data_IF_963125185582
#
_entry.id   IF_963125185582
#
_cell.length_a   1.000
_cell.length_b   1.000
_cell.length_c   1.000
_cell.angle_alpha   90.00
_cell.angle_beta   90.00
_cell.angle_gamma   90.00
#
_symmetry.space_group_name_H-M   'P 1'
#
loop_
_entity.id
_entity.type
_entity.pdbx_description
1 polymer ?
#
# COMPACT_ATOMS: atom_id res chain seq x y z
N UNK A 1 -12.25 -7.59 16.87
CA UNK A 1 -11.32 -8.09 16.15
C UNK A 1 -10.14 -7.45 15.71
N UNK A 2 -8.83 -7.85 15.21
CA UNK A 2 -8.02 -7.39 15.16
C UNK A 2 -8.30 -7.93 13.39
N UNK A 3 -8.03 -6.49 12.26
CA UNK A 3 -8.01 -6.57 11.14
C UNK A 3 -6.63 -6.97 10.58
N UNK A 4 -5.68 -7.25 11.34
CA UNK A 4 -4.18 -7.79 10.66
C UNK A 4 -3.88 -8.25 12.09
N UNK A 5 -3.95 -9.68 12.03
CA UNK A 5 -3.15 -10.49 12.94
C UNK A 5 -1.97 -11.01 12.69
N UNK A 6 -0.54 -10.84 12.83
CA UNK A 6 0.60 -11.66 12.59
C UNK A 6 0.85 -11.85 13.70
N UNK A 7 2.22 -13.27 13.86
CA UNK A 7 2.44 -14.16 14.86
C UNK A 7 3.68 -14.70 14.25
N UNK A 8 4.87 -14.33 15.12
CA UNK A 8 6.32 -15.08 14.82
C UNK A 8 6.69 -14.87 13.30
N UNK A 9 6.16 -14.23 12.34
CA UNK A 9 6.41 -14.02 10.80
C UNK A 9 7.69 -13.89 10.93
N UNK A 10 8.48 -14.62 10.42
CA UNK A 10 10.21 -14.10 9.30
C UNK A 10 9.88 -14.47 8.44
N UNK A 11 10.96 -13.78 7.86
CA UNK A 11 11.34 -13.68 5.97
C UNK A 11 12.99 -13.53 5.58
N UNK A 12 13.69 -14.58 4.95
CA UNK A 12 14.59 -14.62 4.48
C UNK A 12 15.02 -14.87 3.25
N UNK A 13 16.34 -14.13 2.60
CA UNK A 13 16.78 -14.10 1.36
C UNK A 13 17.85 -14.74 1.28
N UNK A 14 18.38 -15.28 0.20
CA UNK A 14 19.61 -16.04 -0.22
C UNK A 14 20.62 -15.41 -1.14
N UNK A 15 21.54 -14.35 -0.78
CA UNK A 15 22.36 -14.14 -1.22
C UNK A 15 23.93 -14.00 -1.59
N UNK A 16 24.26 -14.86 -2.81
CA UNK A 16 25.23 -15.44 -3.28
C UNK A 16 25.53 -16.45 -2.07
N UNK A 17 24.88 -17.48 -1.83
CA UNK A 17 24.97 -18.26 -0.83
C UNK A 17 24.66 -18.66 0.69
N UNK A 18 24.82 -17.09 1.21
CA UNK A 18 24.58 -16.58 2.22
C UNK A 18 23.21 -16.26 2.83
N UNK A 19 22.12 -16.84 3.83
CA UNK A 19 20.86 -16.09 4.77
C UNK A 19 20.99 -15.19 5.20
N UNK A 20 20.07 -14.18 4.55
CA UNK A 20 19.95 -12.65 5.51
C UNK A 20 18.74 -13.22 5.83
N UNK A 21 18.76 -13.00 7.32
CA UNK A 21 17.04 -12.71 7.71
C UNK A 21 16.89 -11.32 8.11
N UNK A 22 15.03 -11.31 7.56
CA UNK A 22 14.96 -9.76 7.65
C UNK A 22 13.84 -9.34 8.10
N UNK A 23 13.09 -10.28 8.30
CA UNK A 23 12.23 -10.52 9.76
C UNK A 23 12.44 -11.35 10.79
N UNK A 24 11.97 -11.60 11.79
CA UNK A 24 12.82 -12.20 12.92
C UNK A 24 11.84 -12.66 13.80
N UNK A 25 10.47 -13.26 13.72
CA UNK A 25 9.65 -13.67 14.74
C UNK A 25 8.78 -12.57 14.87
N UNK A 26 8.18 -11.67 13.89
CA UNK A 26 7.42 -10.37 13.66
C UNK A 26 6.70 -10.52 14.63
N UNK A 27 5.66 -9.99 15.69
CA UNK A 27 4.04 -9.94 15.75
C UNK A 27 3.45 -8.82 15.67
N UNK A 28 2.38 -8.43 16.02
CA UNK A 28 1.75 -7.36 15.05
C UNK A 28 0.22 -7.54 15.40
N UNK A 29 -0.47 -6.61 15.89
CA UNK A 29 -1.53 -6.71 15.61
C UNK A 29 -2.26 -5.37 15.19
N UNK A 30 -3.06 -5.35 14.26
CA UNK A 30 -3.85 -3.63 13.54
C UNK A 30 -4.94 -3.69 13.70
N UNK A 31 -6.10 -3.24 14.59
CA UNK A 31 -7.04 -2.56 14.60
C UNK A 31 -7.80 -2.27 13.05
N UNK A 32 -9.18 -2.72 12.52
CA UNK A 32 -10.25 -2.15 11.68
C UNK A 32 -9.98 -0.48 11.53
N UNK A 33 -9.29 0.32 10.19
CA UNK A 33 -9.25 1.70 10.08
C UNK A 33 -8.99 2.30 11.16
N UNK A 34 -7.10 1.66 11.55
CA UNK A 34 -5.98 2.10 11.72
C UNK A 34 -5.30 2.63 10.69
N UNK A 35 -4.81 4.08 11.27
CA UNK A 35 -3.76 4.48 10.16
C UNK A 35 -2.28 4.75 11.29
N UNK A 36 -1.60 3.78 10.57
CA UNK A 36 -0.27 3.45 11.14
C UNK A 36 0.58 3.85 10.19
N UNK A 37 1.77 4.39 10.30
CA UNK A 37 3.28 4.37 10.28
C UNK A 37 4.30 3.65 10.64
N UNK A 38 4.89 2.97 9.82
CA UNK A 38 5.85 1.89 9.79
C UNK A 38 7.70 2.98 9.66
N UNK A 39 8.56 3.37 10.67
CA UNK A 39 9.77 4.15 10.72
C UNK A 39 11.05 2.96 10.92
N UNK A 40 11.98 3.51 10.67
CA UNK A 40 13.09 2.65 10.84
C UNK A 40 14.31 2.81 9.84
N UNK A 41 15.33 2.12 9.95
CA UNK A 41 16.68 2.62 9.32
C UNK A 41 16.61 2.11 7.89
N UNK A 42 17.22 2.97 7.05
CA UNK A 42 17.34 1.95 5.94
C UNK A 42 17.65 1.10 5.71
N UNK A 43 17.27 -0.07 4.76
CA UNK A 43 17.42 -1.64 5.01
C UNK A 43 17.31 -2.53 6.28
N UNK A 44 15.95 -1.81 7.47
CA UNK A 44 15.91 -2.66 8.26
C UNK A 44 14.55 -3.30 8.19
N UNK A 45 14.55 -3.89 6.68
CA UNK A 45 13.08 -4.81 6.50
C UNK A 45 12.03 -4.36 5.63
N UNK A 46 11.31 -2.60 6.02
CA UNK A 46 10.60 -2.26 6.27
C UNK A 46 9.25 -2.46 4.65
N UNK A 47 10.09 -2.38 3.39
CA UNK A 47 9.61 -2.88 2.44
C UNK A 47 9.19 -4.03 1.96
N UNK A 48 10.20 -4.91 2.71
CA UNK A 48 9.62 -6.40 2.84
C UNK A 48 8.44 -6.63 3.41
N UNK A 49 8.31 -5.91 4.90
CA UNK A 49 7.52 -6.68 5.77
C UNK A 49 5.91 -6.09 4.76
N UNK A 50 6.17 -4.78 4.06
CA UNK A 50 4.92 -4.29 3.51
C UNK A 50 4.53 -5.02 2.28
N UNK A 51 5.35 -5.58 1.77
CA UNK A 51 5.51 -6.59 0.35
C UNK A 51 4.70 -8.27 0.73
N UNK A 52 5.08 -8.77 2.17
CA UNK A 52 4.46 -10.19 2.72
C UNK A 52 3.24 -9.56 3.19
N UNK A 53 3.10 -8.38 4.28
CA UNK A 53 1.81 -8.47 4.74
C UNK A 53 0.80 -8.17 3.37
N UNK A 54 1.18 -7.61 2.24
CA UNK A 54 0.63 -7.51 1.00
C UNK A 54 0.51 -8.64 -0.22
N UNK A 55 1.04 -9.65 0.73
CA UNK A 55 1.07 -10.98 -0.02
C UNK A 55 1.84 -10.74 -1.41
N UNK A 56 2.70 -10.40 -1.75
CA UNK A 56 3.83 -9.73 -3.00
C UNK A 56 4.62 -10.86 -2.31
N UNK A 57 4.69 -11.22 -1.64
CA UNK A 57 6.25 -12.46 -1.04
C UNK A 57 5.56 -13.15 -0.01
N UNK A 58 6.40 -14.23 0.21
CA UNK A 58 5.95 -15.07 1.24
C UNK A 58 6.98 -14.96 2.24
N UNK A 59 6.27 -15.02 3.78
CA UNK A 59 7.24 -15.68 4.47
C UNK A 59 7.77 -17.12 4.99
N UNK A 60 9.03 -17.35 5.61
CA UNK A 60 9.60 -18.23 5.62
C UNK A 60 9.08 -18.92 6.73
N UNK A 61 8.46 -18.64 7.81
CA UNK A 61 7.64 -19.17 9.19
C UNK A 61 6.44 -17.74 9.55
N UNK A 62 6.05 -18.64 10.33
CA UNK A 62 4.90 -17.69 11.47
C UNK A 62 3.65 -17.57 10.64
N UNK A 63 2.44 -16.66 10.96
CA UNK A 63 1.08 -16.82 10.42
C UNK A 63 0.42 -15.44 10.29
N UNK A 64 -0.48 -15.18 9.09
CA UNK A 64 -1.13 -13.96 8.78
C UNK A 64 -2.38 -13.99 8.64
N UNK A 65 -3.02 -13.51 9.35
CA UNK A 65 -4.32 -13.31 9.04
C UNK A 65 -4.92 -11.68 8.76
N UNK A 66 -5.76 -11.79 8.12
CA UNK A 66 -5.94 -10.38 7.58
C UNK A 66 -7.69 -10.46 6.47
N UNK A 67 -8.22 -9.29 7.61
CA UNK A 67 -9.95 -9.56 7.55
C UNK A 67 -10.58 -10.88 7.95
N UNK A 68 -9.73 -11.46 8.86
CA UNK A 68 -10.17 -12.81 9.64
C UNK A 68 -9.74 -14.03 8.37
N UNK A 69 -8.92 -14.02 7.05
CA UNK A 69 -8.78 -14.66 6.19
C UNK A 69 -7.35 -15.09 6.59
N UNK A 70 -6.90 -16.65 6.57
CA UNK A 70 -5.19 -17.14 6.64
C UNK A 70 -4.83 -16.80 5.50
N UNK A 71 -3.78 -16.12 5.12
CA UNK A 71 -3.85 -15.51 3.69
C UNK A 71 -2.80 -16.36 3.37
N UNK A 72 -1.60 -16.98 4.21
CA UNK A 72 -0.65 -18.13 4.05
C UNK A 72 -1.56 -19.35 3.71
N UNK A 73 -2.30 -20.10 4.07
CA UNK A 73 -3.16 -20.74 3.60
C UNK A 73 -3.93 -20.93 2.49
N UNK A 74 -4.06 -19.62 1.58
CA UNK A 74 -4.38 -19.64 -0.05
C UNK A 74 -3.57 -19.92 -0.87
N UNK A 75 -3.88 -20.57 -1.89
CA UNK A 75 -3.80 -21.22 -2.93
C UNK A 75 -2.87 -19.78 -4.15
N UNK A 76 -2.71 -19.76 -5.08
CA UNK A 76 -1.98 -18.77 -5.92
C UNK A 76 -3.41 -17.88 -6.62
N UNK A 77 -4.22 -18.49 -7.30
CA UNK A 77 -5.84 -18.04 -7.50
C UNK A 77 -6.32 -17.03 -6.68
N UNK A 78 -6.74 -17.81 -5.24
CA UNK A 78 -7.44 -17.57 -4.76
C UNK A 78 -6.79 -15.88 -3.72
N UNK A 79 -5.38 -16.31 -3.86
CA UNK A 79 -4.61 -15.39 -3.14
C UNK A 79 -4.37 -14.08 -3.78
N UNK A 80 -4.69 -14.17 -5.48
CA UNK A 80 -4.33 -12.98 -6.16
C UNK A 80 -5.84 -12.66 -6.21
N UNK A 81 -6.32 -13.04 -5.96
CA UNK A 81 -8.43 -12.75 -6.06
C UNK A 81 -8.27 -11.91 -4.89
N UNK A 82 -7.65 -12.07 -3.24
CA UNK A 82 -7.43 -11.59 -2.07
C UNK A 82 -7.02 -10.40 -2.23
N UNK A 83 -5.57 -10.04 -2.89
CA UNK A 83 -4.96 -9.35 -3.30
C UNK A 83 -5.54 -8.06 -4.02
N UNK A 84 -6.67 -8.73 -4.74
CA UNK A 84 -7.10 -7.07 -5.96
C UNK A 84 -8.13 -6.84 -5.19
N UNK A 85 -8.82 -8.10 -4.43
CA UNK A 85 -10.25 -7.05 -3.54
C UNK A 85 -9.62 -6.42 -2.18
N UNK A 86 -8.78 -6.76 -1.04
CA UNK A 86 -7.94 -6.09 -0.20
C UNK A 86 -7.06 -5.49 0.26
N UNK A 87 -6.07 -5.43 -1.10
CA UNK A 87 -5.02 -4.76 -0.72
C UNK A 87 -5.26 -3.64 -2.04
N UNK A 88 -4.86 -2.02 -1.92
CA UNK A 88 -4.33 -1.14 -2.51
C UNK A 88 -3.18 -1.03 -2.28
N UNK A 89 -2.00 -0.65 -2.86
CA UNK A 89 -0.92 -0.47 -2.82
C UNK A 89 -0.29 1.10 -3.80
N UNK A 90 0.41 1.27 -2.67
CA UNK A 90 1.05 2.70 -3.32
C UNK A 90 2.99 2.44 -3.08
N UNK A 91 2.97 2.75 -4.40
CA UNK A 91 4.74 2.72 -3.98
C UNK A 91 5.53 4.02 -4.24
N UNK A 92 6.79 3.78 -3.92
CA UNK A 92 7.68 5.17 -4.29
C UNK A 92 7.66 5.66 -5.58
N UNK A 93 7.78 4.67 -6.38
CA UNK A 93 8.03 4.49 -7.84
C UNK A 93 6.69 4.00 -8.25
N UNK A 94 5.66 5.31 -9.02
CA UNK A 94 3.96 5.10 -9.34
C UNK A 94 3.62 4.10 -9.98
N UNK A 95 4.51 3.16 -10.79
CA UNK A 95 4.43 1.80 -11.46
C UNK A 95 2.89 2.27 -12.46
N UNK A 96 2.88 3.36 -12.71
CA UNK A 96 1.66 3.21 -13.83
C UNK A 96 2.12 3.09 -15.15
N UNK A 97 1.13 2.04 -16.10
CA UNK A 97 1.62 1.67 -17.23
C UNK A 97 1.81 2.65 -18.31
N UNK A 98 3.04 2.87 -18.82
CA UNK A 98 3.06 4.19 -19.71
C UNK A 98 2.55 4.23 -21.03
N UNK A 99 1.90 3.30 -21.34
CA UNK A 99 0.88 3.07 -22.71
C UNK A 99 -0.32 3.51 -22.29
N UNK A 100 -0.82 3.90 -20.95
CA UNK A 100 -2.18 3.72 -20.83
C UNK A 100 -2.27 5.68 -20.08
N UNK A 101 -3.80 6.27 -20.77
CA UNK A 101 -3.98 7.14 -19.44
C UNK A 101 -4.55 7.25 -18.23
N UNK A 102 -4.01 8.56 -17.28
CA UNK A 102 -4.60 8.12 -15.99
C UNK A 102 -5.76 7.69 -15.62
N UNK A 103 -6.84 7.95 -16.52
CA UNK A 103 -8.36 7.09 -15.91
C UNK A 103 -7.82 5.94 -16.46
N UNK A 104 -6.99 5.19 -17.18
CA UNK A 104 -7.34 3.75 -17.62
C UNK A 104 -6.10 3.13 -16.88
N UNK A 105 -4.73 4.00 -16.14
CA UNK A 105 -4.25 3.28 -15.21
C UNK A 105 -5.41 2.97 -14.04
N UNK A 106 -6.07 4.28 -13.31
CA UNK A 106 -6.95 3.79 -12.20
C UNK A 106 -7.96 2.61 -12.79
N UNK A 107 -8.27 2.50 -14.02
CA UNK A 107 -9.80 1.63 -14.35
C UNK A 107 -9.31 0.34 -13.97
N UNK A 108 -8.27 0.26 -14.21
CA UNK A 108 -6.99 -1.06 -14.47
C UNK A 108 -7.58 -2.31 -13.22
N UNK A 109 -7.71 -2.06 -11.92
CA UNK A 109 -7.79 -2.91 -10.95
C UNK A 109 -9.22 -3.63 -11.16
N UNK A 110 -10.50 -2.82 -11.61
CA UNK A 110 -11.53 -3.14 -11.83
C UNK A 110 -11.68 -3.89 -13.18
N UNK A 111 -10.94 -3.80 -14.24
CA UNK A 111 -11.00 -4.47 -15.41
C UNK A 111 -10.37 -5.69 -14.97
N UNK A 112 -9.59 -6.00 -14.53
CA UNK A 112 -8.93 -7.11 -14.17
C UNK A 112 -9.95 -7.96 -13.52
N UNK A 113 -10.68 -7.69 -12.33
CA UNK A 113 -12.16 -8.15 -11.93
C UNK A 113 -13.18 -8.09 -12.80
N UNK A 114 -13.21 -7.92 -14.43
CA UNK A 114 -13.98 -8.47 -14.75
C UNK A 114 -15.82 -7.42 -15.04
N UNK A 115 -15.25 -6.28 -14.41
CA UNK A 115 -16.80 -5.16 -14.14
C UNK A 115 -16.52 -4.30 -15.48
N UNK A 116 -18.08 -4.13 -15.61
CA UNK A 116 -18.08 -3.46 -17.30
C UNK A 116 -17.18 -2.30 -17.17
N UNK A 117 -16.61 -1.84 -18.16
CA UNK A 117 -16.04 -0.82 -18.60
C UNK A 117 -16.58 0.44 -18.38
N UNK A 118 -17.69 0.54 -18.59
CA UNK A 118 -18.37 1.77 -18.42
C UNK A 118 -18.37 2.36 -16.91
N UNK A 119 -18.36 0.85 -16.13
CA UNK A 119 -18.74 0.84 -14.32
C UNK A 119 -17.55 1.42 -13.96
N UNK A 120 -16.05 0.79 -14.50
CA UNK A 120 -14.75 1.01 -13.83
C UNK A 120 -14.11 2.71 -14.15
N UNK A 121 -14.76 3.36 -15.59
CA UNK A 121 -14.09 4.13 -15.59
C UNK A 121 -14.57 5.16 -15.11
N UNK A 122 -16.16 5.37 -15.21
CA UNK A 122 -16.59 6.00 -13.98
C UNK A 122 -16.66 5.94 -12.85
N UNK A 123 -15.92 5.41 -12.03
CA UNK A 123 -15.09 5.01 -10.85
C UNK A 123 -14.11 5.81 -10.70
N UNK A 124 -13.22 5.51 -11.63
CA UNK A 124 -11.45 5.96 -12.19
C UNK A 124 -11.86 7.58 -12.12
N UNK A 125 -12.85 8.02 -12.92
CA UNK A 125 -13.40 9.68 -12.81
C UNK A 125 -13.48 10.08 -11.91
N UNK A 126 -14.44 9.26 -10.91
CA UNK A 126 -14.90 9.82 -9.45
C UNK A 126 -13.46 9.81 -8.60
N UNK A 127 -12.71 9.05 -8.43
CA UNK A 127 -11.59 8.87 -7.69
C UNK A 127 -10.56 9.85 -8.32
N UNK A 128 -10.31 10.05 -9.51
CA UNK A 128 -9.61 11.14 -10.28
C UNK A 128 -9.71 13.39 -9.46
N UNK A 129 -11.11 13.30 -9.85
CA UNK A 129 -11.67 14.07 -9.34
C UNK A 129 -11.39 14.35 -7.85
N UNK A 130 -11.91 13.23 -7.05
CA UNK A 130 -11.68 13.24 -5.56
C UNK A 130 -9.86 13.93 -5.41
N UNK A 131 -8.76 12.95 -5.84
CA UNK A 131 -7.73 13.34 -5.73
C UNK A 131 -7.13 15.15 -6.56
N UNK A 132 -7.89 15.21 -6.99
CA UNK A 132 -7.84 16.98 -7.80
C UNK A 132 -7.26 16.84 -9.05
N UNK A 133 -7.48 15.88 -10.27
CA UNK A 133 -6.73 15.69 -11.05
C UNK A 133 -8.09 15.70 -11.93
N UNK A 134 -9.00 16.45 -12.17
CA UNK A 134 -9.89 16.52 -13.64
C UNK A 134 -9.65 16.77 -14.28
N UNK A 135 -8.46 17.99 -15.12
CA UNK A 135 -8.01 18.04 -15.60
C UNK A 135 -6.70 17.22 -16.54
N UNK A 136 -6.54 16.66 -15.72
CA UNK A 136 -5.28 15.33 -15.81
C UNK A 136 -6.17 13.49 -16.27
N UNK A 137 -6.90 14.04 -16.46
CA UNK A 137 -7.52 12.30 -16.90
C UNK A 137 -7.00 11.69 -18.24
N UNK A 138 -7.20 12.33 -19.36
CA UNK A 138 -6.28 12.26 -20.56
C UNK A 138 -5.25 11.85 -20.64
N UNK A 139 -3.94 12.24 -20.01
CA UNK A 139 -2.85 12.58 -19.90
C UNK A 139 -2.12 11.24 -19.74
N UNK A 140 -1.14 10.61 -20.60
CA UNK A 140 -0.16 9.99 -20.27
C UNK A 140 0.90 10.28 -18.63
N UNK A 141 1.39 9.14 -18.54
CA UNK A 141 2.47 9.24 -17.08
C UNK A 141 3.56 9.62 -17.56
N UNK A 142 4.25 10.21 -18.50
CA UNK A 142 5.13 11.04 -18.96
C UNK A 142 4.99 12.29 -18.85
N UNK A 143 3.21 12.66 -19.32
CA UNK A 143 2.71 13.52 -19.22
C UNK A 143 2.84 14.47 -17.78
N UNK A 144 2.75 13.58 -16.90
CA UNK A 144 2.54 14.01 -15.70
C UNK A 144 3.46 14.25 -14.37
N UNK A 145 3.57 15.48 -13.60
CA UNK A 145 4.16 15.79 -12.76
C UNK A 145 4.77 14.46 -11.63
N UNK A 146 5.67 14.22 -11.19
CA UNK A 146 5.60 13.40 -9.92
C UNK A 146 4.46 13.38 -8.80
N UNK A 147 4.10 14.17 -8.76
CA UNK A 147 2.83 14.28 -7.67
C UNK A 147 1.93 14.36 -8.18
N UNK A 148 1.21 14.43 -9.61
CA UNK A 148 0.11 14.31 -10.25
C UNK A 148 0.53 12.24 -10.33
N UNK A 149 1.53 11.84 -10.97
CA UNK A 149 1.80 10.13 -11.51
C UNK A 149 1.24 9.86 -9.64
N UNK A 150 1.87 10.00 -8.59
CA UNK A 150 1.55 9.64 -7.29
C UNK A 150 -0.08 9.89 -7.07
N UNK A 151 -0.76 11.08 -7.16
CA UNK A 151 -2.38 10.84 -7.06
C UNK A 151 -2.44 9.63 -7.92
N UNK A 152 -2.32 9.73 -8.81
CA UNK A 152 -2.64 8.89 -10.09
C UNK A 152 -2.81 7.12 -9.24
N UNK A 153 -1.61 7.20 -8.83
CA UNK A 153 -1.55 5.77 -8.10
C UNK A 153 -1.98 5.33 -7.00
N UNK A 154 -2.18 6.79 -6.29
CA UNK A 154 -3.47 6.68 -5.40
C UNK A 154 -4.44 6.30 -5.44
N UNK A 155 -4.89 6.55 -6.53
CA UNK A 155 -6.72 6.52 -6.73
C UNK A 155 -6.29 5.12 -7.28
N UNK A 156 -5.73 4.75 -8.44
CA UNK A 156 -5.60 3.31 -8.54
C UNK A 156 -5.64 2.36 -7.77
N UNK A 157 -5.30 2.43 -6.40
CA UNK A 157 -4.80 1.92 -5.29
C UNK A 157 -6.16 1.95 -4.47
N UNK A 158 -6.94 2.83 -4.81
CA UNK A 158 -8.36 2.95 -3.97
C UNK A 158 -9.66 2.31 -5.23
N UNK A 159 -9.21 1.57 -6.25
CA UNK A 159 -10.33 1.51 -7.12
C UNK A 159 -11.41 0.68 -7.16
N UNK A 160 -10.74 -0.37 -6.15
CA UNK A 160 -11.84 -1.06 -5.89
C UNK A 160 -12.13 -1.11 -4.66
N UNK A 161 -12.20 -0.23 -3.68
CA UNK A 161 -12.32 0.17 -2.61
C UNK A 161 -11.96 -0.64 -1.21
N UNK A 162 -10.32 -1.01 -1.44
CA UNK A 162 -10.24 -1.93 -0.62
C UNK A 162 -10.15 -1.64 0.97
N UNK A 163 -10.22 -2.62 1.82
CA UNK A 163 -10.00 -2.34 3.60
C UNK A 163 -8.74 -2.43 3.71
N UNK A 164 -7.80 -2.35 2.88
CA UNK A 164 -6.44 -2.17 3.71
C UNK A 164 -5.80 -1.72 2.41
N UNK A 165 -4.82 -0.36 2.61
CA UNK A 165 -3.71 0.35 1.91
C UNK A 165 -2.56 0.03 2.25
N UNK A 166 -1.68 -0.57 1.66
CA UNK A 166 -0.51 -0.51 1.75
C UNK A 166 0.43 0.73 1.34
N UNK A 167 1.11 1.68 1.91
CA UNK A 167 1.97 2.44 1.04
C UNK A 167 3.99 2.68 1.45
N UNK A 168 4.10 2.20 0.61
CA UNK A 168 5.93 2.66 0.58
C UNK A 168 6.70 3.28 -0.03
N UNK A 169 6.79 4.59 0.74
CA UNK A 169 7.70 5.50 0.75
C UNK A 169 6.74 6.53 -0.12
N UNK A 170 5.26 6.63 0.04
CA UNK A 170 4.92 6.94 -0.93
C UNK A 170 4.84 8.86 -1.75
N UNK A 171 5.32 9.23 -0.46
CA UNK A 171 6.28 10.70 -0.86
C UNK A 171 7.42 11.08 -0.67
N UNK A 172 8.41 9.83 -0.96
CA UNK A 172 9.89 9.85 -1.28
C UNK A 172 10.96 10.33 -2.15
N UNK A 173 9.80 10.79 -3.33
CA UNK A 173 10.28 11.26 -4.50
C UNK A 173 10.00 12.50 -5.00
N UNK A 174 8.96 13.32 -3.70
CA UNK A 174 8.15 14.51 -3.74
C UNK A 174 9.07 15.24 -2.90
N UNK A 175 8.71 16.65 -3.34
CA UNK A 175 9.16 18.23 -2.77
C UNK A 175 8.34 17.96 -1.50
N UNK A 176 8.45 18.43 -0.84
CA UNK A 176 7.73 19.05 0.76
C UNK A 176 6.16 19.06 0.29
N UNK A 177 6.35 20.36 -0.11
CA UNK A 177 4.93 21.01 -0.73
C UNK A 177 3.71 19.77 -1.67
N UNK A 178 4.40 19.06 -2.23
CA UNK A 178 3.74 18.24 -2.90
C UNK A 178 3.10 16.89 -2.06
N UNK A 179 4.48 16.88 -1.50
CA UNK A 179 4.24 15.63 -0.37
C UNK A 179 3.11 15.65 0.49
N UNK A 180 3.01 16.65 0.90
CA UNK A 180 1.97 17.02 2.41
C UNK A 180 0.66 16.92 1.90
N UNK A 181 0.23 17.50 0.17
CA UNK A 181 -0.94 17.38 -0.58
C UNK A 181 -1.27 15.99 -0.69
N UNK A 182 -0.45 14.72 -0.88
CA UNK A 182 -0.66 13.88 -0.71
C UNK A 182 -1.25 12.82 0.80
N UNK A 183 -0.15 13.10 2.07
CA UNK A 183 -0.15 12.95 3.49
C UNK A 183 -1.94 13.71 3.74
N UNK A 184 -2.20 14.45 3.39
CA UNK A 184 -3.55 15.43 3.27
C UNK A 184 -4.85 14.14 2.84
N UNK A 185 -4.67 12.98 1.72
CA UNK A 185 -5.42 12.70 0.71
C UNK A 185 -5.66 11.41 1.39
N UNK A 186 -4.10 10.69 2.03
CA UNK A 186 -4.34 9.33 3.09
C UNK A 186 -5.65 9.70 4.41
N UNK A 187 -5.19 10.80 4.74
CA UNK A 187 -5.80 11.05 5.81
C UNK A 187 -7.13 10.86 5.97
N UNK A 188 -7.70 11.76 4.62
CA UNK A 188 -9.13 11.89 4.43
C UNK A 188 -9.47 10.47 3.89
N UNK A 189 -8.91 9.48 2.88
CA UNK A 189 -9.45 8.35 2.93
C UNK A 189 -9.33 7.40 3.67
N UNK A 190 -8.47 7.91 5.08
CA UNK A 190 -8.86 6.53 5.64
C UNK A 190 -10.20 7.18 7.01
N UNK A 191 -9.85 8.26 6.81
CA UNK A 191 -11.60 9.18 8.21
C UNK A 191 -12.78 8.89 6.96
N UNK A 192 -12.38 8.56 6.37
CA UNK A 192 -13.80 9.01 5.05
C UNK A 192 -14.19 7.71 4.48
N UNK A 193 -13.69 6.69 4.47
CA UNK A 193 -13.75 5.37 3.81
C UNK A 193 -13.79 4.03 4.82
N UNK A 194 -13.17 4.91 5.72
CA UNK A 194 -12.71 3.44 7.29
C UNK A 194 -11.44 2.64 6.61
N UNK A 195 -11.03 2.97 5.70
CA UNK A 195 -9.68 2.02 5.33
C UNK A 195 -8.96 1.73 6.64
N UNK A 196 -7.90 0.85 6.61
CA UNK A 196 -6.73 0.48 7.40
C UNK A 196 -5.92 0.85 6.24
N UNK A 197 -4.84 1.90 7.16
CA UNK A 197 -3.87 1.74 6.01
C UNK A 197 -2.19 1.40 7.09
N UNK A 198 -1.51 1.01 6.16
CA UNK A 198 -0.03 0.79 6.71
C UNK A 198 0.74 1.89 5.42
N UNK A 199 1.65 2.73 6.22
CA UNK A 199 2.57 3.91 5.60
C UNK A 199 3.91 3.52 6.00
N UNK A 200 4.90 3.03 5.89
CA UNK A 200 6.07 2.87 5.51
C UNK A 200 6.60 4.02 4.90
N UNK A 201 7.46 4.75 6.08
CA UNK A 201 7.97 6.37 5.26
C UNK A 201 9.15 6.61 6.55
N UNK A 202 10.48 7.36 5.82
CA UNK A 202 11.35 7.97 6.93
C UNK A 202 11.41 9.25 6.77
N UNK A 203 9.89 9.67 6.70
CA UNK A 203 9.75 11.13 6.40
C UNK A 203 9.10 11.40 7.81
N UNK A 204 9.76 11.78 8.80
CA UNK A 204 9.30 11.74 9.85
C UNK A 204 7.90 13.37 10.51
N UNK A 205 7.75 13.89 9.69
CA UNK A 205 6.85 14.67 9.95
C UNK A 205 5.42 13.66 9.29
N UNK A 206 5.72 13.41 8.11
CA UNK A 206 4.04 12.28 7.83
C UNK A 206 4.00 10.85 9.14
N UNK A 207 5.07 10.38 9.37
CA UNK A 207 5.13 9.49 10.17
C UNK A 207 4.34 10.24 11.50
N UNK A 208 4.72 11.16 12.26
CA UNK A 208 4.37 12.55 13.48
C UNK A 208 2.62 12.47 13.24
N UNK A 209 2.17 12.75 11.81
CA UNK A 209 1.24 12.80 12.06
C UNK A 209 -0.09 12.22 11.71
N UNK A 210 0.15 10.58 12.25
CA UNK A 210 -0.54 8.97 11.79
C UNK A 210 -0.92 8.89 13.29
N UNK A 211 -1.74 8.67 13.91
CA UNK A 211 -2.09 7.74 15.09
C UNK A 211 -1.59 7.20 15.83
N UNK A 212 -0.83 6.19 14.97
CA UNK A 212 -0.18 5.10 15.55
C UNK A 212 1.34 4.86 14.23
N UNK A 213 2.19 4.57 15.33
CA UNK A 213 3.80 4.63 14.97
C UNK A 213 4.54 3.29 15.80
N UNK A 214 5.03 2.46 14.35
CA UNK A 214 5.79 1.03 14.78
C UNK A 214 6.95 1.66 14.10
N UNK A 215 7.90 1.39 14.70
CA UNK A 215 9.47 0.89 14.25
C UNK A 215 9.45 -0.26 14.25
N UNK A 216 10.44 -0.77 12.53
CA UNK A 216 10.67 -2.02 12.55
C UNK A 216 12.77 -1.72 12.55
N UNK A 217 13.20 -2.49 13.75
CA UNK A 217 14.49 -2.69 14.04
C UNK A 217 14.51 -4.30 14.14
N UNK A 218 15.68 -4.49 13.80
CA UNK A 218 16.23 -6.02 13.96
C UNK A 218 15.32 -6.92 13.81
N UNK A 219 14.43 -6.57 12.93
CA UNK A 219 13.39 -7.70 12.63
C UNK A 219 12.40 -7.79 13.22
N UNK A 220 11.80 -7.18 14.33
CA UNK A 220 10.68 -6.65 15.22
C UNK A 220 10.29 -5.85 15.13
N UNK A 221 8.98 -5.39 14.97
CA UNK A 221 8.64 -4.12 15.44
C UNK A 221 8.02 -3.81 16.47
N UNK A 222 8.19 -2.32 17.26
CA UNK A 222 8.20 -1.99 18.55
C UNK A 222 7.30 -1.12 18.49
N UNK A 223 6.77 -0.32 19.16
CA UNK A 223 6.06 1.21 19.61
C UNK A 223 7.21 2.01 19.10
N UNK A 224 6.77 3.56 18.13
CA UNK A 224 8.22 4.32 18.11
C UNK A 224 7.79 5.48 19.13
#
# INVERSE_FOLDING_TARGET
MAFIEIRELSKSYWLHGKRIDVLRGLSLQIERGELVSLVGASGSGKSTFLHVLGTLDAPVAGTMEVDGVDVLALGDADLARFRNRTVGFVFQSHYLLPEFTALENVAIPALVQRIDRSVALRRARELLERVGLTSRMDHRPGELSGGEAQRVALARALALEPPLLLADEPTGNLDPVTGEGIHQVLREVNRDLGITAVVVTHNEALARSMPRRLRLAGGKVEPA
#
